data_IF_184112179212
#
_entry.id   IF_184112179212
#
_cell.length_a   1.000
_cell.length_b   1.000
_cell.length_c   1.000
_cell.angle_alpha   90.00
_cell.angle_beta   90.00
_cell.angle_gamma   90.00
#
_symmetry.space_group_name_H-M   'P 1'
#
loop_
_entity.id
_entity.type
_entity.pdbx_description
1 polymer ?
#
# COMPACT_ATOMS: atom_id res chain seq x y z
N UNK A 1 12.87 24.81 -12.91
CA UNK A 1 12.98 24.83 -11.25
C UNK A 1 12.66 23.65 -11.17
N UNK A 2 13.68 22.80 -10.41
CA UNK A 2 13.34 21.02 -10.19
C UNK A 2 12.54 20.94 -9.08
N UNK A 3 10.93 21.35 -9.07
CA UNK A 3 10.23 21.08 -7.94
C UNK A 3 10.06 19.27 -7.71
N UNK A 4 10.41 18.52 -8.30
CA UNK A 4 10.03 16.98 -9.06
C UNK A 4 10.73 16.29 -8.26
N UNK A 5 11.99 16.37 -7.34
CA UNK A 5 12.95 15.19 -6.72
C UNK A 5 12.03 14.87 -4.88
N UNK A 6 12.17 16.22 -3.98
CA UNK A 6 11.70 15.69 -2.78
C UNK A 6 10.36 15.75 -2.53
N UNK A 7 9.74 15.88 -3.19
CA UNK A 7 7.78 15.96 -3.23
C UNK A 7 7.60 14.15 -3.66
N UNK A 8 8.60 14.17 -5.09
CA UNK A 8 8.47 12.52 -5.65
C UNK A 8 8.45 11.58 -4.51
N UNK A 9 9.85 11.90 -3.65
CA UNK A 9 10.31 10.75 -2.64
C UNK A 9 9.01 10.89 -1.49
N UNK A 10 8.71 11.76 -1.10
CA UNK A 10 7.69 11.77 0.18
C UNK A 10 6.53 10.98 -0.12
N UNK A 11 6.02 11.17 -1.30
CA UNK A 11 4.66 10.20 -2.09
C UNK A 11 4.97 8.65 -1.86
N UNK A 12 6.25 8.24 -2.25
CA UNK A 12 6.37 7.07 -2.50
C UNK A 12 6.74 6.72 -0.67
N UNK A 13 7.44 7.45 0.02
CA UNK A 13 7.60 7.13 0.87
C UNK A 13 6.21 6.82 2.19
N UNK A 14 5.46 8.12 1.83
CA UNK A 14 4.23 7.80 2.42
C UNK A 14 3.60 6.35 1.84
N UNK A 15 3.24 6.17 0.73
CA UNK A 15 3.03 4.80 0.14
C UNK A 15 3.25 3.64 0.56
N UNK A 16 4.69 4.21 0.79
CA UNK A 16 5.87 2.45 1.69
C UNK A 16 5.12 2.31 2.84
N UNK A 17 4.87 3.73 3.54
CA UNK A 17 4.59 3.88 4.77
C UNK A 17 3.38 3.35 5.10
N UNK A 18 2.42 3.57 4.87
CA UNK A 18 1.55 2.44 4.81
C UNK A 18 0.80 1.86 4.67
N UNK A 19 1.48 1.07 3.42
CA UNK A 19 1.39 -0.20 3.32
C UNK A 19 2.47 -1.32 3.94
N UNK A 20 3.39 -0.64 4.60
CA UNK A 20 3.95 -1.54 5.96
C UNK A 20 3.36 -1.57 6.95
N UNK A 21 2.40 -0.47 7.58
CA UNK A 21 1.71 -0.52 8.20
C UNK A 21 0.34 -1.47 8.42
N UNK A 22 -0.11 -1.79 7.52
CA UNK A 22 -1.21 -2.49 6.61
C UNK A 22 0.15 -3.76 6.61
N UNK A 23 0.58 -4.29 6.55
CA UNK A 23 1.36 -5.33 6.55
C UNK A 23 1.64 -5.78 8.00
N UNK A 24 1.90 -4.70 8.75
CA UNK A 24 2.20 -5.17 10.51
C UNK A 24 0.91 -5.57 10.93
N UNK A 25 -0.37 -4.86 10.76
CA UNK A 25 -1.55 -5.39 11.49
C UNK A 25 -1.69 -6.51 10.85
N UNK A 26 -1.50 -7.06 9.39
CA UNK A 26 -1.35 -8.49 9.81
C UNK A 26 -0.60 -9.43 10.26
N UNK A 27 0.68 -9.11 10.34
CA UNK A 27 1.77 -9.40 11.36
C UNK A 27 0.93 -10.33 12.69
N UNK A 28 -0.19 -9.25 13.12
CA UNK A 28 -0.58 -8.98 14.49
C UNK A 28 -1.70 -10.34 14.43
N UNK A 29 -1.75 -10.57 13.05
CA UNK A 29 -3.20 -11.63 13.66
C UNK A 29 -4.47 -10.67 13.48
N UNK A 30 -4.42 -9.48 13.04
CA UNK A 30 -5.85 -8.72 12.89
C UNK A 30 -5.91 -9.12 11.45
N UNK A 31 -7.20 -9.58 11.10
CA UNK A 31 -8.32 -10.10 10.37
C UNK A 31 -7.61 -9.50 8.79
N UNK A 32 -7.20 -10.14 7.66
CA UNK A 32 -6.69 -9.92 6.42
C UNK A 32 -7.60 -8.35 5.91
N UNK A 33 -9.17 -8.64 6.43
CA UNK A 33 -9.75 -7.76 5.83
C UNK A 33 -9.43 -6.25 6.20
N UNK A 34 -9.21 -6.01 7.32
CA UNK A 34 -8.58 -4.53 7.85
C UNK A 34 -7.11 -4.30 7.40
N UNK A 35 -6.33 -5.25 6.98
CA UNK A 35 -5.18 -4.57 6.18
C UNK A 35 -5.93 -4.28 4.84
N UNK A 36 -6.34 -5.18 4.24
CA UNK A 36 -7.18 -4.86 2.84
C UNK A 36 -7.37 -3.56 3.15
N UNK A 37 -8.98 -3.22 4.11
CA UNK A 37 -9.41 -1.81 4.06
C UNK A 37 -8.29 -0.45 4.50
N UNK A 38 -7.61 -0.89 4.95
CA UNK A 38 -6.20 0.24 5.52
C UNK A 38 -5.27 0.42 3.72
N UNK A 39 -5.11 -0.34 2.95
CA UNK A 39 -4.90 -0.57 1.69
C UNK A 39 -5.47 0.54 0.70
N UNK A 40 -6.92 0.50 0.95
CA UNK A 40 -7.95 0.64 0.34
C UNK A 40 -7.89 2.04 0.85
N UNK A 41 -8.02 2.45 1.77
CA UNK A 41 -8.18 4.04 2.01
C UNK A 41 -6.91 5.01 1.89
N UNK A 42 -6.24 3.80 2.71
CA UNK A 42 -4.68 4.68 2.11
C UNK A 42 -4.55 5.16 0.52
N UNK A 43 -4.93 4.02 -0.41
CA UNK A 43 -5.02 4.22 -1.61
C UNK A 43 -5.55 4.96 -2.22
N UNK A 44 -6.90 5.07 -1.58
CA UNK A 44 -7.67 6.40 -1.64
C UNK A 44 -7.60 7.61 -1.13
N UNK A 45 -6.90 7.78 -0.47
CA UNK A 45 -6.56 9.17 0.38
C UNK A 45 -5.04 9.37 -0.55
N UNK A 46 -3.87 8.99 -0.87
CA UNK A 46 -2.80 8.77 -2.12
C UNK A 46 -3.71 9.46 -3.79
N UNK A 47 -4.62 8.55 -4.29
CA UNK A 47 -4.65 9.11 -5.45
C UNK A 47 -5.86 10.39 -5.74
N UNK A 48 -6.57 10.94 -4.46
CA UNK A 48 -7.09 11.96 -4.00
C UNK A 48 -6.29 13.24 -3.92
N UNK A 49 -5.40 13.18 -2.79
CA UNK A 49 -3.83 13.88 -2.91
C UNK A 49 -3.14 14.10 -3.83
N UNK A 50 -2.66 13.41 -4.49
CA UNK A 50 -1.21 13.22 -5.20
C UNK A 50 -1.88 13.12 -6.55
N UNK A 51 -0.78 14.15 -7.29
CA UNK A 51 -0.69 14.27 -8.45
C UNK A 51 -0.36 12.98 -9.92
N UNK A 52 0.55 12.05 -9.19
CA UNK A 52 1.44 10.97 -9.31
C UNK A 52 0.72 9.88 -10.61
N UNK A 53 1.22 9.34 -10.82
CA UNK A 53 0.10 8.53 -12.01
C UNK A 53 0.18 7.04 -10.76
N UNK A 54 -1.01 6.42 -11.19
CA UNK A 54 -1.53 5.72 -9.75
C UNK A 54 -1.23 4.70 -10.11
N UNK A 55 -0.67 3.82 -11.25
CA UNK A 55 -0.01 2.42 -10.64
C UNK A 55 1.22 2.78 -9.71
N UNK A 56 2.34 3.76 -9.60
CA UNK A 56 3.35 3.87 -8.86
C UNK A 56 3.01 3.73 -7.58
N UNK A 57 1.99 4.78 -7.66
CA UNK A 57 1.13 4.67 -6.29
C UNK A 57 0.64 3.31 -5.26
N UNK A 58 0.26 3.01 -6.46
CA UNK A 58 -0.46 1.51 -6.05
C UNK A 58 0.43 0.28 -6.34
N UNK A 59 1.56 0.50 -6.84
CA UNK A 59 2.28 -0.57 -6.54
C UNK A 59 3.15 0.00 -5.15
N UNK A 60 3.35 0.77 -4.77
CA UNK A 60 4.60 1.21 -3.92
C UNK A 60 4.19 0.65 -2.86
N UNK A 61 2.62 1.37 -2.58
CA UNK A 61 1.48 1.18 -1.22
C UNK A 61 0.73 -0.33 -1.37
N UNK A 62 0.80 -1.32 -2.11
CA UNK A 62 0.27 -2.63 -2.67
C UNK A 62 1.59 -3.55 -2.27
N UNK A 63 2.62 -3.32 -2.21
CA UNK A 63 3.95 -3.95 -2.03
C UNK A 63 4.39 -3.91 -0.70
N UNK A 64 3.97 -2.88 0.17
CA UNK A 64 4.39 -2.50 1.22
C UNK A 64 4.44 -3.59 2.45
N UNK A 65 3.19 -4.65 2.12
CA UNK A 65 2.50 -5.76 3.42
C UNK A 65 3.11 -6.37 2.77
N UNK A 66 3.92 -6.82 1.36
CA UNK A 66 4.87 -8.14 1.03
C UNK A 66 6.11 -7.99 1.70
N UNK A 67 7.07 -6.60 1.20
CA UNK A 67 8.05 -6.82 1.81
C UNK A 67 7.88 -6.63 3.24
N UNK A 68 7.59 -6.64 4.12
CA UNK A 68 7.03 -6.60 5.63
C UNK A 68 7.38 -8.14 5.70
N UNK A 69 6.35 -8.56 5.21
CA UNK A 69 6.28 -10.25 5.31
C UNK A 69 7.51 -11.03 5.31
N UNK A 70 7.91 -10.36 3.99
CA UNK A 70 9.47 -11.12 3.57
C UNK A 70 10.48 -10.48 4.89
N UNK A 71 10.46 -9.65 5.12
CA UNK A 71 11.46 -9.19 6.01
C UNK A 71 11.25 -10.27 7.31
N UNK A 72 10.03 -10.39 7.59
CA UNK A 72 9.63 -11.09 8.97
C UNK A 72 9.80 -12.37 9.04
N UNK A 73 9.75 -13.20 7.58
CA UNK A 73 10.17 -14.47 6.97
C UNK A 73 11.88 -14.74 7.15
N UNK A 74 12.31 -13.52 7.00
CA UNK A 74 14.57 -13.53 7.04
C UNK A 74 14.37 -13.88 8.44
N UNK A 75 13.78 -13.09 9.08
CA UNK A 75 14.19 -12.99 10.96
C UNK A 75 13.79 -14.15 11.14
N UNK A 76 13.03 -15.31 10.97
CA UNK A 76 12.55 -16.95 11.12
C UNK A 76 11.41 -16.24 12.32
N UNK A 77 10.57 -15.36 12.46
CA UNK A 77 9.95 -15.15 13.53
C UNK A 77 8.12 -15.62 13.05
N UNK A 78 8.49 -16.52 12.10
CA UNK A 78 6.82 -17.33 11.65
C UNK A 78 6.75 -18.83 11.13
N UNK A 79 6.25 -19.19 11.77
CA UNK A 79 6.09 -20.96 11.35
C UNK A 79 4.64 -21.25 10.73
N UNK A 80 4.20 -20.64 10.14
CA UNK A 80 2.96 -20.51 9.04
C UNK A 80 2.73 -20.00 7.91
N UNK A 81 4.02 -19.74 7.09
CA UNK A 81 4.53 -19.29 6.37
C UNK A 81 3.79 -18.97 4.80
N UNK A 82 3.35 -20.29 3.91
CA UNK A 82 3.28 -20.49 2.67
C UNK A 82 2.12 -19.52 2.07
N UNK A 83 0.99 -19.47 2.70
CA UNK A 83 -0.08 -18.70 2.75
C UNK A 83 -0.40 -17.42 2.85
N UNK A 84 0.49 -16.49 3.75
CA UNK A 84 0.39 -15.47 4.17
C UNK A 84 1.07 -14.15 3.00
N UNK A 85 2.62 -14.93 2.74
CA UNK A 85 3.04 -13.70 1.57
C UNK A 85 2.45 -14.12 0.15
N UNK A 86 1.29 -14.95 -0.08
CA UNK A 86 0.29 -14.92 -1.03
C UNK A 86 -0.62 -14.15 -0.81
N UNK A 87 -1.10 -13.79 0.81
CA UNK A 87 -2.14 -13.09 1.13
C UNK A 87 -2.07 -11.66 0.93
N UNK A 88 -0.51 -11.16 1.26
CA UNK A 88 -0.22 -9.93 1.25
C UNK A 88 -0.09 -9.26 -0.31
N UNK A 89 0.28 -10.43 -1.17
CA UNK A 89 0.15 -9.86 -2.78
C UNK A 89 -1.18 -9.67 -3.20
N UNK A 90 -2.15 -10.08 -2.55
CA UNK A 90 -4.03 -9.57 -2.92
C UNK A 90 -3.76 -8.30 -2.10
N UNK A 91 -3.28 -8.11 -1.58
CA UNK A 91 -3.38 -6.20 -0.80
C UNK A 91 -3.28 -5.41 -2.06
N UNK A 92 -2.17 -5.71 -3.25
CA UNK A 92 -2.30 -4.87 -4.55
C UNK A 92 -3.42 -4.95 -5.37
N UNK A 93 -4.63 -5.20 -4.84
CA UNK A 93 -5.93 -5.54 -5.80
C UNK A 93 -6.57 -4.26 -4.81
N UNK A 94 -6.70 -3.90 -3.83
CA UNK A 94 -7.37 -3.03 -3.10
C UNK A 94 -5.85 -1.78 -3.15
N UNK A 95 -5.14 -1.91 -3.48
CA UNK A 95 -4.08 -0.62 -3.80
C UNK A 95 -4.92 -0.11 -4.50
N UNK A 96 -4.64 -1.14 -5.75
CA UNK A 96 -5.24 -0.40 -7.55
C UNK A 96 -6.65 0.25 -7.21
N UNK A 97 -7.45 -0.87 -6.60
CA UNK A 97 -8.81 -0.12 -6.34
C UNK A 97 -8.82 1.52 -5.63
N UNK A 98 -8.36 1.61 -4.23
CA UNK A 98 -8.05 2.38 -3.84
C UNK A 98 -7.35 4.27 -4.78
N UNK A 99 -6.31 3.41 -5.09
CA UNK A 99 -5.49 4.93 -6.06
C UNK A 99 -6.68 5.35 -7.05
N UNK A 100 -7.36 4.37 -7.95
CA UNK A 100 -7.90 4.89 -9.37
C UNK A 100 -9.23 5.35 -8.48
N UNK A 101 -9.68 4.78 -7.55
CA UNK A 101 -11.02 5.38 -7.44
C UNK A 101 -11.23 7.02 -6.76
N UNK A 102 -9.74 7.22 -5.97
CA UNK A 102 -9.48 8.39 -5.26
C UNK A 102 -9.15 9.19 -6.40
N UNK A 103 -8.32 9.06 -7.67
CA UNK A 103 -8.33 9.66 -8.64
C UNK A 103 -9.56 9.86 -9.53
N UNK A 104 -10.33 9.25 -9.70
CA UNK A 104 -11.34 9.37 -10.17
C UNK A 104 -12.07 10.60 -9.73
N UNK A 105 -12.15 10.30 -8.36
CA UNK A 105 -13.54 11.33 -7.06
C UNK A 105 -12.57 12.67 -8.16
N UNK A 106 -11.27 13.09 -6.98
CA UNK A 106 -10.51 14.70 -7.47
C UNK A 106 -10.94 14.81 -9.10
N UNK A 107 -11.05 13.64 -9.79
CA UNK A 107 -11.35 14.34 -11.68
C UNK A 107 -12.85 15.12 -11.87
N UNK A 108 -13.27 14.38 -10.67
CA UNK A 108 -15.26 14.35 -10.79
C UNK A 108 -15.65 15.79 -10.17
N UNK A 109 -14.78 16.00 -9.02
CA UNK A 109 -14.51 17.54 -8.40
C UNK A 109 -13.95 18.69 -8.66
N UNK A 110 -13.58 18.24 -10.03
CA UNK A 110 -12.83 19.51 -10.47
C UNK A 110 -13.30 19.47 -12.17
#
# INVERSE_FOLDING_TARGET
MPSNYFQQNKDYLMATAVGLLAGWLDLLHVSWIWAALLVLFGGAALGHFFERHPRSLAFSLGFGPFLLQLAALMFDRMPAFKQNLFFSLLALIPAFLGVYAGQLFKKLNK
#
